data_IF_093430015966
#
_entry.id   IF_093430015966
#
_cell.length_a   1.000
_cell.length_b   1.000
_cell.length_c   1.000
_cell.angle_alpha   90.00
_cell.angle_beta   90.00
_cell.angle_gamma   90.00
#
_symmetry.space_group_name_H-M   'P 1'
#
loop_
_entity.id
_entity.type
_entity.pdbx_description
1 polymer ?
#
# COMPACT_ATOMS: atom_id res chain seq x y z
N UNK A 1 7.18 52.75 -29.72
CA UNK A 1 6.52 51.89 -29.38
C UNK A 1 7.08 50.84 -29.14
N UNK A 2 7.45 50.83 -27.39
CA UNK A 2 8.61 49.67 -27.27
C UNK A 2 7.76 48.73 -26.66
N UNK A 3 7.88 47.18 -27.24
CA UNK A 3 7.37 45.97 -26.87
C UNK A 3 8.08 45.35 -26.08
N UNK A 4 7.39 46.05 -24.55
CA UNK A 4 7.90 44.85 -23.39
C UNK A 4 7.78 43.67 -23.42
N UNK A 5 7.59 42.52 -24.21
CA UNK A 5 7.33 40.51 -23.40
C UNK A 5 8.14 40.50 -22.42
N UNK A 6 7.25 40.74 -21.06
CA UNK A 6 7.61 40.03 -19.72
C UNK A 6 7.32 38.46 -19.84
N UNK A 7 8.33 37.72 -20.83
CA UNK A 7 8.46 36.51 -20.35
C UNK A 7 8.74 36.29 -18.65
N UNK A 8 7.06 36.13 -18.26
CA UNK A 8 7.14 35.47 -16.45
C UNK A 8 7.42 34.09 -16.53
N UNK A 9 8.60 33.26 -16.81
CA UNK A 9 9.05 32.21 -16.72
C UNK A 9 8.45 31.98 -15.44
N UNK A 10 7.10 30.86 -15.02
CA UNK A 10 6.57 30.53 -13.81
C UNK A 10 7.36 29.40 -13.70
N UNK A 11 8.40 29.21 -13.19
CA UNK A 11 9.00 28.20 -12.72
C UNK A 11 8.30 26.92 -11.66
N UNK A 12 7.32 26.29 -12.44
CA UNK A 12 6.89 24.97 -11.84
C UNK A 12 7.55 24.34 -10.68
N UNK A 13 8.16 25.13 -9.74
CA UNK A 13 8.42 24.58 -8.26
C UNK A 13 7.30 23.24 -8.23
N UNK A 14 7.44 22.03 -8.43
CA UNK A 14 7.56 20.76 -8.77
C UNK A 14 7.06 20.27 -6.96
N UNK A 15 6.26 20.93 -6.59
CA UNK A 15 6.08 20.18 -4.85
C UNK A 15 5.51 18.83 -5.18
N UNK A 16 6.87 17.83 -5.67
CA UNK A 16 6.56 16.50 -5.38
C UNK A 16 5.99 16.42 -3.88
N UNK A 17 4.33 16.60 -3.76
CA UNK A 17 3.64 15.98 -2.48
C UNK A 17 4.52 14.41 -2.04
N UNK A 18 5.33 14.81 -1.41
CA UNK A 18 6.02 13.55 -0.62
C UNK A 18 4.65 12.65 0.21
N UNK A 19 3.98 11.88 -0.13
CA UNK A 19 2.80 11.07 0.68
C UNK A 19 3.52 9.81 0.84
N UNK A 20 3.41 10.47 2.48
CA UNK A 20 3.32 9.14 3.38
C UNK A 20 2.38 8.71 4.15
N UNK A 21 1.97 7.27 4.35
CA UNK A 21 0.95 7.10 4.79
C UNK A 21 1.76 5.97 5.77
N UNK A 22 0.94 6.10 6.80
CA UNK A 22 1.00 4.56 7.63
C UNK A 22 0.07 4.15 8.53
N UNK A 23 -0.49 2.88 8.24
CA UNK A 23 -1.20 2.08 8.46
C UNK A 23 -1.06 1.22 9.94
N UNK A 24 -1.61 0.84 11.07
CA UNK A 24 -1.37 -0.28 12.06
C UNK A 24 -2.13 -1.13 11.62
N UNK A 25 -1.34 -2.62 11.36
CA UNK A 25 -2.68 -3.56 10.75
C UNK A 25 -3.37 -4.35 12.72
N UNK A 26 -4.44 -4.47 12.59
CA UNK A 26 -5.41 -4.89 13.54
C UNK A 26 -5.27 -6.20 13.47
N UNK A 27 -5.80 -7.11 12.04
CA UNK A 27 -5.95 -8.31 11.77
C UNK A 27 -5.72 -8.75 10.23
N UNK A 28 -5.50 -10.05 10.04
CA UNK A 28 -4.65 -10.23 8.78
C UNK A 28 -5.67 -11.64 8.40
N UNK A 29 -6.30 -11.70 7.32
CA UNK A 29 -6.87 -12.78 6.59
C UNK A 29 -6.09 -13.18 5.62
N UNK A 30 -6.14 -14.48 5.49
CA UNK A 30 -5.09 -15.17 4.13
C UNK A 30 -6.02 -16.18 3.65
N UNK A 31 -5.86 -16.16 2.42
CA UNK A 31 -6.27 -17.17 1.38
C UNK A 31 -5.65 -17.78 0.31
N UNK A 32 -4.74 -18.71 0.05
CA UNK A 32 -3.97 -19.09 -0.81
C UNK A 32 -3.49 -20.66 -0.59
N UNK A 33 -2.64 -21.17 -1.24
CA UNK A 33 -2.42 -22.51 -1.34
C UNK A 33 -2.84 -24.00 -0.59
N UNK A 34 -4.39 -23.23 -0.91
CA UNK A 34 -5.20 -24.57 -0.17
C UNK A 34 -5.57 -24.03 0.98
N UNK A 35 -5.06 -22.75 1.92
CA UNK A 35 -5.22 -22.51 3.05
C UNK A 35 -6.28 -21.03 3.13
N UNK A 36 -7.16 -20.85 3.97
CA UNK A 36 -8.07 -19.75 3.91
C UNK A 36 -8.18 -19.72 5.79
N UNK A 37 -7.44 -18.66 6.19
CA UNK A 37 -7.48 -18.80 7.79
C UNK A 37 -6.89 -16.87 7.83
N UNK A 38 -6.97 -16.82 9.64
CA UNK A 38 -7.00 -15.52 9.87
C UNK A 38 -5.22 -16.20 10.78
N UNK A 39 -4.43 -15.13 10.36
CA UNK A 39 -3.17 -15.02 11.37
C UNK A 39 -3.19 -13.81 12.01
N UNK A 40 -2.67 -13.96 13.30
CA UNK A 40 -2.60 -12.40 14.08
C UNK A 40 -1.19 -11.84 13.77
N UNK A 41 -0.83 -11.87 12.65
CA UNK A 41 0.17 -10.53 12.33
C UNK A 41 -0.64 -9.09 12.88
N UNK A 42 0.32 -8.47 13.42
CA UNK A 42 0.08 -7.54 13.99
C UNK A 42 1.57 -6.33 13.37
N UNK A 43 1.39 -5.61 12.99
CA UNK A 43 2.50 -4.82 12.35
C UNK A 43 2.09 -3.41 11.74
N UNK A 44 3.00 -2.69 11.03
CA UNK A 44 2.79 -1.44 10.31
C UNK A 44 2.98 -1.45 9.10
N UNK A 45 2.10 -0.65 8.20
CA UNK A 45 2.36 -0.62 6.43
C UNK A 45 2.50 0.98 6.40
N UNK A 46 4.09 0.85 6.17
CA UNK A 46 4.39 2.34 5.53
C UNK A 46 4.47 2.60 4.06
N UNK A 47 3.77 3.55 3.38
CA UNK A 47 3.88 3.57 2.22
C UNK A 47 4.09 4.82 2.02
N UNK A 48 5.33 5.18 1.11
CA UNK A 48 6.09 6.64 1.24
C UNK A 48 6.64 6.51 -0.04
N UNK A 49 5.84 7.69 -0.73
CA UNK A 49 6.44 7.70 -2.50
C UNK A 49 6.50 6.26 -3.27
N UNK A 50 7.64 6.19 -3.06
CA UNK A 50 7.80 4.84 -4.18
C UNK A 50 8.76 3.90 -3.25
N UNK A 51 8.04 3.54 -2.31
CA UNK A 51 8.78 2.56 -0.97
C UNK A 51 7.23 2.03 -0.34
N UNK A 52 6.92 0.83 -0.09
CA UNK A 52 6.65 0.14 0.58
C UNK A 52 7.50 -0.47 1.78
N UNK A 53 6.87 -0.14 2.94
CA UNK A 53 7.69 -0.82 4.20
C UNK A 53 6.52 -1.58 5.08
N UNK A 54 6.85 -2.95 5.75
CA UNK A 54 5.84 -3.63 5.97
C UNK A 54 7.06 -4.00 7.47
N UNK A 55 6.58 -3.59 8.56
CA UNK A 55 7.06 -4.26 9.84
C UNK A 55 6.78 -4.75 10.91
N UNK A 56 6.79 -5.80 11.38
CA UNK A 56 6.46 -6.69 13.06
C UNK A 56 8.15 -7.02 13.00
N UNK A 57 7.07 -7.39 14.49
CA UNK A 57 8.64 -8.20 15.77
C UNK A 57 9.28 -9.42 15.10
N UNK A 58 9.10 -9.96 13.58
CA UNK A 58 9.33 -11.35 12.65
C UNK A 58 9.46 -11.44 11.53
N UNK A 59 9.27 -10.01 10.81
CA UNK A 59 8.95 -9.70 9.40
C UNK A 59 9.18 -8.55 9.45
N UNK A 60 10.61 -8.01 8.09
CA UNK A 60 10.67 -6.49 8.08
C UNK A 60 10.95 -7.01 6.19
N UNK A 61 9.96 -6.03 5.78
CA UNK A 61 9.85 -6.05 3.98
C UNK A 61 9.79 -4.46 3.92
N UNK A 62 11.25 -4.21 3.20
CA UNK A 62 11.42 -3.17 2.33
C UNK A 62 11.15 -3.22 0.96
N UNK A 63 10.78 -2.57 0.51
CA UNK A 63 10.28 -3.04 -1.33
C UNK A 63 10.02 -1.54 -2.13
N UNK A 64 10.56 -1.64 -2.98
CA UNK A 64 10.25 -0.39 -3.92
C UNK A 64 8.82 -1.07 -4.62
N UNK A 65 8.61 0.37 -4.88
CA UNK A 65 7.10 0.16 -5.22
C UNK A 65 6.72 0.60 -6.34
N UNK A 66 6.28 0.49 -8.01
CA UNK A 66 5.49 1.21 -8.88
C UNK A 66 4.11 1.56 -8.16
N UNK A 67 3.40 2.51 -9.07
CA UNK A 67 2.09 2.88 -8.88
C UNK A 67 1.27 2.76 -9.95
N UNK A 68 0.53 2.50 -10.47
CA UNK A 68 -0.52 2.78 -11.82
C UNK A 68 -1.47 3.89 -11.64
N UNK A 69 -2.05 3.81 -12.77
CA UNK A 69 -2.98 5.12 -13.14
C UNK A 69 -4.17 4.97 -12.56
N UNK A 70 -4.76 3.69 -11.93
CA UNK A 70 -5.84 3.24 -11.20
C UNK A 70 -5.44 3.15 -9.88
N UNK A 71 -4.03 3.68 -9.46
CA UNK A 71 -3.58 3.73 -7.89
C UNK A 71 -3.00 2.36 -7.29
N UNK A 72 -3.04 1.43 -7.87
CA UNK A 72 -2.55 0.02 -7.23
C UNK A 72 -0.96 0.35 -7.35
N UNK A 73 -0.75 -0.46 -6.39
CA UNK A 73 0.98 -0.20 -5.94
C UNK A 73 1.52 -1.67 -6.08
N UNK A 74 2.38 -1.99 -6.78
CA UNK A 74 3.37 -3.46 -7.45
C UNK A 74 4.64 -2.85 -6.69
N UNK A 75 4.62 -4.29 -6.18
CA UNK A 75 6.23 -4.50 -5.23
C UNK A 75 6.89 -5.40 -5.93
N UNK A 76 7.96 -6.30 -5.55
CA UNK A 76 8.23 -7.46 -5.65
C UNK A 76 8.84 -8.16 -4.20
N UNK A 77 8.95 -9.12 -4.04
CA UNK A 77 9.24 -9.93 -2.47
C UNK A 77 9.11 -11.45 -2.93
N UNK A 78 10.41 -12.01 -2.24
CA UNK A 78 10.53 -13.26 -2.91
C UNK A 78 10.57 -14.23 -4.29
N UNK A 79 11.08 -13.12 -5.52
CA UNK A 79 10.90 -13.44 -6.93
C UNK A 79 9.26 -13.58 -7.14
N UNK A 80 8.30 -12.83 -6.54
CA UNK A 80 6.85 -13.09 -6.73
C UNK A 80 6.60 -11.71 -6.69
N UNK A 81 5.86 -10.95 -7.78
CA UNK A 81 4.95 -10.14 -8.19
C UNK A 81 4.03 -9.90 -6.86
N UNK A 82 3.67 -8.88 -6.33
CA UNK A 82 2.53 -8.50 -5.31
C UNK A 82 1.96 -7.29 -6.65
N UNK A 83 0.51 -6.73 -5.92
CA UNK A 83 -0.25 -5.99 -6.08
C UNK A 83 -1.34 -5.65 -5.14
N UNK A 84 -0.54 -4.33 -4.26
CA UNK A 84 -1.58 -3.87 -3.06
C UNK A 84 -2.73 -3.11 -3.81
N UNK A 85 -3.48 -3.34 -3.04
CA UNK A 85 -4.86 -2.15 -3.05
C UNK A 85 -5.17 -1.20 -1.80
N UNK A 86 -5.32 -0.04 -1.68
CA UNK A 86 -5.73 0.49 -0.44
C UNK A 86 -7.10 0.81 -0.50
N UNK A 87 -8.22 0.66 0.49
CA UNK A 87 -10.04 0.63 0.35
C UNK A 87 -9.90 1.33 1.84
N UNK A 88 -10.21 2.90 1.30
CA UNK A 88 -11.03 3.24 2.08
C UNK A 88 -12.64 2.90 2.67
N UNK A 89 -12.59 1.84 3.54
CA UNK A 89 -14.05 1.35 4.38
C UNK A 89 -13.40 1.58 5.74
N UNK A 90 -14.73 1.50 6.29
CA UNK A 90 -14.43 1.19 7.74
C UNK A 90 -15.62 0.05 8.19
N UNK A 91 -15.65 -0.39 8.95
CA UNK A 91 -15.92 -1.60 9.68
C UNK A 91 -15.88 -2.48 11.05
N UNK A 92 -16.20 -3.72 10.68
CA UNK A 92 -15.69 -4.41 11.87
C UNK A 92 -15.17 -5.88 11.18
N UNK A 93 -14.08 -6.40 12.11
CA UNK A 93 -14.36 -7.77 11.49
C UNK A 93 -13.69 -9.00 13.07
N UNK A 94 -13.97 -9.76 13.60
CA UNK A 94 -13.28 -10.87 14.23
C UNK A 94 -13.52 -9.26 15.84
N UNK A 95 -14.76 -8.59 15.66
CA UNK A 95 -14.91 -7.64 16.87
C UNK A 95 -14.05 -6.47 17.43
N UNK A 96 -13.29 -6.45 15.95
CA UNK A 96 -12.30 -5.72 15.84
C UNK A 96 -12.58 -4.39 14.58
N UNK A 97 -12.87 -3.07 15.28
CA UNK A 97 -13.08 -2.04 14.45
C UNK A 97 -11.71 -1.45 13.44
N UNK A 98 -11.98 -1.21 12.10
CA UNK A 98 -11.24 -0.75 11.44
C UNK A 98 -11.39 0.17 10.17
N UNK A 99 -11.00 1.42 9.85
CA UNK A 99 -10.74 2.56 9.26
C UNK A 99 -10.79 2.00 7.60
N UNK A 100 -9.58 1.01 7.60
CA UNK A 100 -9.45 1.11 5.80
C UNK A 100 -8.63 -0.94 5.91
N UNK A 101 -9.08 -0.82 4.68
CA UNK A 101 -8.44 -2.55 4.21
C UNK A 101 -7.47 -2.00 3.34
N UNK A 102 -6.45 -2.87 4.01
CA UNK A 102 -5.20 -3.45 2.63
C UNK A 102 -4.98 -4.62 1.89
N UNK A 103 -5.09 -5.00 0.71
CA UNK A 103 -5.14 -6.39 0.27
C UNK A 103 -4.10 -6.73 -1.02
N UNK A 104 -3.65 -7.51 -0.46
CA UNK A 104 -1.97 -7.72 -1.05
C UNK A 104 -1.99 -9.01 -1.83
N UNK A 105 -2.16 -8.84 -3.27
CA UNK A 105 -2.37 -10.32 -4.25
C UNK A 105 -1.03 -10.51 -5.07
N UNK A 106 -0.79 -11.66 -4.77
CA UNK A 106 0.00 -12.04 -6.13
C UNK A 106 -0.41 -12.77 -7.66
N UNK A 107 -0.31 -12.47 -8.48
CA UNK A 107 -0.58 -13.00 -9.52
C UNK A 107 0.49 -14.16 -10.55
N UNK A 108 -0.61 -15.30 -9.93
CA UNK A 108 0.10 -16.96 -10.10
C UNK A 108 -0.52 -17.81 -10.56
N UNK A 109 -0.03 -18.68 -11.08
CA UNK A 109 -0.83 -19.73 -12.24
C UNK A 109 -1.67 -20.36 -11.46
N UNK A 110 -1.71 -20.35 -10.13
CA UNK A 110 -3.01 -21.49 -9.07
C UNK A 110 -3.34 -20.48 -8.41
N UNK A 111 -3.97 -19.15 -8.96
CA UNK A 111 -4.95 -18.36 -8.49
C UNK A 111 -4.80 -17.51 -7.37
N UNK A 112 -3.53 -17.03 -7.37
CA UNK A 112 -2.93 -16.37 -6.26
C UNK A 112 -3.11 -16.35 -4.59
N UNK A 113 -1.87 -15.83 -4.33
CA UNK A 113 -2.48 -15.46 -2.46
C UNK A 113 -2.65 -14.30 -2.38
N UNK A 114 -4.38 -14.00 -1.18
CA UNK A 114 -4.43 -13.01 -1.49
C UNK A 114 -4.60 -12.82 0.34
N UNK A 115 -3.34 -11.54 1.07
CA UNK A 115 -3.57 -11.49 2.30
C UNK A 115 -4.53 -9.64 2.04
N UNK A 116 -5.66 -9.85 3.48
CA UNK A 116 -6.30 -8.90 3.39
C UNK A 116 -6.16 -8.50 5.35
N UNK A 117 -5.40 -7.02 5.16
CA UNK A 117 -4.96 -6.44 6.22
C UNK A 117 -6.31 -5.25 6.76
N UNK A 118 -6.92 -5.83 7.70
CA UNK A 118 -7.38 -5.08 8.82
C UNK A 118 -7.09 -3.68 9.42
N UNK A 119 -6.90 -2.97 9.01
CA UNK A 119 -6.19 -1.30 9.53
C UNK A 119 -6.63 -0.30 10.43
N UNK A 120 -5.93 0.61 10.90
CA UNK A 120 -6.36 1.68 11.55
C UNK A 120 -5.44 2.98 10.81
N UNK A 121 -5.77 4.16 10.09
CA UNK A 121 -4.41 5.05 10.03
C UNK A 121 -3.65 5.36 11.37
N UNK A 122 -2.51 5.40 11.28
CA UNK A 122 -1.28 5.95 12.64
C UNK A 122 -1.10 7.35 12.38
#
# INVERSE_FOLDING_TARGET
MKLKFFLLSILFLSFTNCFSQEFTVLATHYKGQGLDTDYPFKGTFIIKDSSLILDCDQFHLDAQTTKDKSGFITYQYENREYKLQIIDKKGNYNKISYDFILITKTDDIVGGEVSTYYCKIK
#
